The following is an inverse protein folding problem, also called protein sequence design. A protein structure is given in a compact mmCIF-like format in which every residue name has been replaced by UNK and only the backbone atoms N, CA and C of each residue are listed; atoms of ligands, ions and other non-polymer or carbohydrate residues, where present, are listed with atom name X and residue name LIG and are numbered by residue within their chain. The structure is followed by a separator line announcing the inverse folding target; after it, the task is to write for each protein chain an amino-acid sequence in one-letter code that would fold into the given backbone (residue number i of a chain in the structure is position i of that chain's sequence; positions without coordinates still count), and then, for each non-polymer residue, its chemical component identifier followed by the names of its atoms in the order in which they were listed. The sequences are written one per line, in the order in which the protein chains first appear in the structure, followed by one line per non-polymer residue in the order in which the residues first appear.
data_IF_154790706803
#
_entry.id   IF_154790706803
#
_cell.length_a   1.000
_cell.length_b   1.000
_cell.length_c   1.000
_cell.angle_alpha   90.00
_cell.angle_beta   90.00
_cell.angle_gamma   90.00
#
_symmetry.space_group_name_H-M   'P 1'
#
loop_
_entity.id
_entity.type
_entity.pdbx_description
1 polymer ?
#
# COMPACT_ATOMS: atom_id res chain seq x y z
N UNK A 1 10.52 -4.82 13.62
CA UNK A 1 11.04 -3.81 13.04
C UNK A 1 10.94 -3.91 11.89
N UNK A 2 10.48 -2.50 11.09
CA UNK A 2 10.13 -1.71 9.43
C UNK A 2 11.08 -1.79 8.79
N UNK A 3 10.45 -2.87 7.51
CA UNK A 3 12.06 -2.61 6.23
C UNK A 3 12.52 -1.15 6.28
N UNK A 4 11.28 0.16 6.29
CA UNK A 4 12.25 1.32 6.58
C UNK A 4 13.02 1.36 7.17
N UNK A 5 12.90 0.88 8.68
CA UNK A 5 14.20 1.26 9.23
C UNK A 5 15.75 0.85 9.23
N UNK A 6 15.46 -0.51 8.88
CA UNK A 6 16.53 -1.33 8.15
C UNK A 6 16.96 -0.91 7.51
N UNK A 7 16.48 -0.74 6.40
CA UNK A 7 17.19 -0.46 4.97
C UNK A 7 17.23 0.96 4.93
N UNK A 8 16.72 2.41 5.33
CA UNK A 8 16.82 3.47 5.26
C UNK A 8 16.63 4.15 3.50
N UNK A 9 15.66 3.16 2.96
CA UNK A 9 15.02 3.67 1.49
C UNK A 9 13.96 4.41 1.79
N UNK A 10 13.87 5.65 0.45
CA UNK A 10 12.82 6.30 0.73
C UNK A 10 11.27 5.33 1.08
N UNK A 11 10.24 5.78 1.52
CA UNK A 11 8.74 5.33 1.56
C UNK A 11 8.30 5.08 0.40
N UNK A 12 8.10 5.58 -0.28
CA UNK A 12 7.79 5.63 -2.27
C UNK A 12 8.50 4.55 -2.56
N UNK A 13 9.84 4.15 -2.55
CA UNK A 13 10.35 2.93 -2.78
C UNK A 13 9.96 1.62 -2.01
N UNK A 14 9.68 1.72 -0.73
CA UNK A 14 9.23 0.57 0.33
C UNK A 14 7.68 0.47 -0.42
N UNK A 15 7.04 1.58 -0.70
CA UNK A 15 5.53 1.11 -0.94
C UNK A 15 5.73 0.77 -2.08
N UNK A 16 6.11 0.75 -2.80
CA UNK A 16 6.54 -0.25 -4.41
C UNK A 16 6.77 -1.86 -4.69
N UNK A 17 7.71 -1.73 -3.20
CA UNK A 17 7.79 -3.50 -3.09
C UNK A 17 6.59 -4.33 -2.23
N UNK A 18 6.02 -3.26 -1.83
CA UNK A 18 4.70 -4.50 -0.70
C UNK A 18 3.84 -4.40 -1.46
N UNK A 19 3.18 -3.46 -2.86
CA UNK A 19 2.10 -3.29 -3.46
C UNK A 19 2.48 -3.64 -5.20
N UNK A 20 2.98 -2.67 -5.60
CA UNK A 20 3.21 -2.41 -7.30
C UNK A 20 3.71 -3.34 -7.78
N UNK A 21 5.01 -3.98 -7.20
CA UNK A 21 5.64 -5.35 -7.67
C UNK A 21 5.02 -6.56 -7.46
N UNK A 22 4.19 -6.45 -6.58
CA UNK A 22 3.63 -7.69 -5.65
C UNK A 22 2.16 -7.81 -7.22
N UNK A 23 1.51 -6.97 -7.67
CA UNK A 23 0.97 -6.29 -8.54
C UNK A 23 1.34 -6.88 -9.65
N UNK A 24 2.49 -6.30 -10.19
CA UNK A 24 3.10 -7.03 -11.26
C UNK A 24 3.55 -8.02 -11.35
N UNK A 25 3.58 -9.14 -10.15
CA UNK A 25 4.31 -10.26 -10.43
C UNK A 25 2.93 -11.24 -10.83
N UNK A 26 2.01 -10.79 -10.12
CA UNK A 26 0.67 -11.52 -10.15
C UNK A 26 -0.28 -11.25 -11.52
N UNK A 27 0.66 -10.54 -12.18
CA UNK A 27 -0.51 -9.89 -13.85
C UNK A 27 -1.43 -9.43 -12.94
N UNK A 28 -1.90 -8.63 -11.89
CA UNK A 28 -3.15 -7.89 -11.35
C UNK A 28 -2.68 -6.48 -12.13
N UNK A 29 -3.55 -5.83 -13.03
CA UNK A 29 -3.54 -4.72 -13.69
C UNK A 29 -4.17 -3.76 -12.95
N UNK A 30 -5.39 -4.24 -12.62
CA UNK A 30 -6.62 -3.54 -11.72
C UNK A 30 -5.99 -2.95 -9.92
N UNK A 31 -4.93 -3.04 -9.71
CA UNK A 31 -4.31 -2.36 -8.55
C UNK A 31 -3.08 -2.43 -8.05
N UNK A 32 -2.50 -2.34 -6.88
CA UNK A 32 -1.00 -2.10 -6.55
C UNK A 32 -0.64 -0.62 -6.54
N UNK A 33 -1.15 0.43 -7.48
CA UNK A 33 -0.83 1.99 -7.43
C UNK A 33 -2.02 2.98 -6.56
N UNK A 34 -2.00 3.81 -6.78
CA UNK A 34 -2.89 4.96 -6.33
C UNK A 34 -3.03 6.10 -7.48
N UNK A 35 -4.18 5.60 -8.15
CA UNK A 35 -4.18 5.90 -9.56
C UNK A 35 -6.06 6.19 -10.17
N UNK A 36 -6.46 7.13 -10.61
CA UNK A 36 -7.86 7.02 -10.98
C UNK A 36 -8.21 5.82 -12.36
N UNK A 37 -9.11 4.95 -11.73
CA UNK A 37 -9.38 3.86 -12.70
C UNK A 37 -8.71 2.62 -12.58
N UNK A 38 -7.64 2.46 -11.20
CA UNK A 38 -7.77 1.36 -10.59
C UNK A 38 -8.88 1.07 -9.13
N UNK A 39 -8.62 0.05 -8.54
CA UNK A 39 -9.49 -0.90 -7.51
C UNK A 39 -9.06 -0.17 -6.23
N UNK A 40 -10.05 0.60 -5.62
CA UNK A 40 -9.98 1.63 -4.25
C UNK A 40 -9.51 0.48 -3.22
N UNK A 41 -8.15 -0.77 -3.49
CA UNK A 41 -7.35 -1.35 -1.95
C UNK A 41 -6.49 -0.56 -2.15
N UNK A 42 -6.54 0.52 -0.52
CA UNK A 42 -5.63 1.40 -0.14
C UNK A 42 -5.89 1.29 1.49
N UNK A 43 -4.57 1.30 2.02
CA UNK A 43 -4.23 1.31 3.30
C UNK A 43 -3.92 3.20 3.71
N UNK A 44 -4.16 3.77 4.78
CA UNK A 44 -4.07 4.71 5.22
C UNK A 44 -2.78 4.27 6.53
N UNK A 45 -1.94 5.27 6.39
CA UNK A 45 -0.92 5.18 7.58
C UNK A 45 -0.29 6.16 8.68
N UNK A 46 -0.18 6.37 9.63
CA UNK A 46 0.53 7.04 10.51
C UNK A 46 2.09 7.39 9.54
N UNK A 47 2.49 8.62 10.13
CA UNK A 47 4.44 8.49 9.75
C UNK A 47 4.99 7.48 10.64
N UNK A 48 4.48 6.90 11.68
CA UNK A 48 5.28 5.62 12.03
C UNK A 48 5.04 4.44 11.13
N UNK A 49 4.01 4.48 10.09
CA UNK A 49 3.63 3.43 9.56
C UNK A 49 2.66 2.21 10.26
N UNK A 50 1.92 3.19 11.33
CA UNK A 50 0.89 2.37 12.02
C UNK A 50 -0.35 2.70 11.27
N UNK A 51 -1.16 1.77 11.20
CA UNK A 51 -2.85 1.70 10.32
C UNK A 51 -3.98 2.55 10.52
N UNK A 52 -4.34 3.32 10.59
CA UNK A 52 -5.42 4.12 10.31
C UNK A 52 -6.47 3.76 9.74
N UNK A 53 -6.41 3.60 8.85
CA UNK A 53 -7.83 2.84 7.82
C UNK A 53 -7.59 1.75 7.07
N UNK A 54 -7.98 0.89 6.54
CA UNK A 54 -8.71 0.11 5.21
C UNK A 54 -9.25 0.17 4.31
N UNK A 55 -9.19 0.73 3.20
CA UNK A 55 -10.06 0.55 2.22
C UNK A 55 -10.16 -0.76 1.47
N UNK A 56 -10.98 -1.98 0.96
CA UNK A 56 -10.83 -2.61 -0.11
C UNK A 56 -12.03 -2.77 -0.86
N UNK A 57 -12.06 -2.41 -1.98
CA UNK A 57 -12.91 -2.06 -3.00
C UNK A 57 -13.38 -0.84 -3.22
N UNK A 58 -13.21 -0.18 -2.54
CA UNK A 58 -13.73 1.37 -1.86
C UNK A 58 -14.22 1.29 -0.45
N UNK A 59 -14.74 -0.30 0.03
CA UNK A 59 -15.55 -0.16 1.38
C UNK A 59 -14.29 -0.25 2.49
N UNK A 60 -14.69 0.41 3.19
CA UNK A 60 -13.63 0.87 4.33
C UNK A 60 -13.94 -0.61 5.14
N UNK A 61 -13.18 -1.12 5.71
CA UNK A 61 -12.91 -2.20 6.25
C UNK A 61 -12.26 -2.14 7.94
N UNK A 62 -11.66 -1.29 8.23
CA UNK A 62 -10.85 -1.23 9.10
C UNK A 62 -10.71 0.28 9.25
N UNK A 63 -10.82 0.47 10.79
CA UNK A 63 -10.35 2.20 11.33
C UNK A 63 -9.72 1.74 12.38
N UNK A 64 -8.88 2.42 12.58
CA UNK A 64 -8.46 2.35 14.73
C UNK A 64 -8.93 3.78 15.35
#
# INVERSE_FOLDING_TARGET
RNVVRITGLPLNEIARTCAANQARSLRLNDRGGVKQGLLADLTLLTPDLEVVAVYVGSEKRYSA
#
